data_IF_380089746607
#
_entry.id   IF_380089746607
#
_cell.length_a   1.000
_cell.length_b   1.000
_cell.length_c   1.000
_cell.angle_alpha   90.00
_cell.angle_beta   90.00
_cell.angle_gamma   90.00
#
_symmetry.space_group_name_H-M   'P 1'
#
loop_
_entity.id
_entity.type
_entity.pdbx_description
1 polymer ?
#
# COMPACT_ATOMS: atom_id res chain seq x y z
N UNK A 1 45.91 -25.71 45.94
CA UNK A 1 46.97 -24.84 44.70
C UNK A 1 46.09 -25.17 43.06
N UNK A 2 45.32 -24.48 42.69
CA UNK A 2 45.02 -23.11 42.71
C UNK A 2 45.92 -22.21 41.16
N UNK A 3 45.67 -22.39 40.35
CA UNK A 3 45.81 -21.49 39.12
C UNK A 3 44.71 -20.51 38.71
N UNK A 4 44.39 -19.56 39.16
CA UNK A 4 44.15 -18.34 38.60
C UNK A 4 42.72 -17.91 38.26
N UNK A 5 41.63 -17.57 38.39
CA UNK A 5 41.03 -17.01 38.03
C UNK A 5 41.19 -15.90 37.13
N UNK A 6 40.18 -15.33 36.18
CA UNK A 6 40.49 -14.15 35.27
C UNK A 6 41.09 -14.84 33.74
N UNK A 7 40.28 -14.72 32.76
CA UNK A 7 39.65 -13.36 32.66
C UNK A 7 38.89 -14.30 31.12
N UNK A 8 37.09 -13.47 31.27
CA UNK A 8 36.17 -13.63 30.13
C UNK A 8 35.29 -13.13 30.66
N UNK A 9 34.97 -12.27 31.45
CA UNK A 9 33.73 -11.43 32.36
C UNK A 9 33.64 -10.51 31.47
N UNK A 10 34.17 -9.68 31.07
CA UNK A 10 34.58 -7.97 30.37
C UNK A 10 34.30 -7.88 29.33
N UNK A 11 34.55 -8.88 28.33
CA UNK A 11 34.21 -8.87 26.71
C UNK A 11 33.10 -9.56 26.34
N UNK A 12 32.24 -10.46 27.01
CA UNK A 12 30.62 -10.37 27.01
C UNK A 12 29.75 -8.97 27.06
N UNK A 13 29.89 -8.93 28.23
CA UNK A 13 29.34 -7.29 28.88
C UNK A 13 29.47 -6.32 27.91
N UNK A 14 30.81 -6.06 26.95
CA UNK A 14 30.62 -4.76 26.23
C UNK A 14 30.40 -5.05 25.07
N UNK A 15 30.43 -6.17 24.41
CA UNK A 15 29.62 -6.57 23.11
C UNK A 15 28.17 -7.01 23.49
N UNK A 16 27.34 -7.27 25.03
CA UNK A 16 25.97 -7.36 25.06
C UNK A 16 25.64 -5.86 25.47
N UNK A 17 26.39 -5.06 25.97
CA UNK A 17 25.81 -3.54 26.19
C UNK A 17 25.80 -2.45 24.46
N UNK A 18 27.05 -3.00 23.81
CA UNK A 18 26.65 -2.58 22.33
C UNK A 18 25.69 -3.40 21.43
N UNK A 19 25.29 -4.27 21.59
CA UNK A 19 24.51 -4.81 21.16
C UNK A 19 22.78 -4.33 21.63
N UNK A 20 22.97 -4.18 23.02
CA UNK A 20 21.29 -3.57 23.94
C UNK A 20 21.09 -2.32 23.57
N UNK A 21 22.74 -1.51 23.16
CA UNK A 21 22.68 0.31 22.90
C UNK A 21 21.79 0.11 21.61
N UNK A 22 21.95 -0.59 20.82
CA UNK A 22 21.19 -0.66 19.50
C UNK A 22 19.81 -0.73 18.80
N UNK A 23 19.31 -1.39 19.99
CA UNK A 23 18.16 -1.84 19.85
C UNK A 23 16.82 -1.43 20.47
N UNK A 24 17.71 0.05 20.91
CA UNK A 24 16.42 0.54 21.60
C UNK A 24 16.16 1.65 20.49
N UNK A 25 16.21 1.32 19.18
CA UNK A 25 15.20 2.58 18.46
C UNK A 25 14.63 2.16 17.83
N UNK A 26 13.85 1.45 18.13
CA UNK A 26 12.86 0.55 16.74
C UNK A 26 11.48 0.98 17.47
N UNK A 27 11.14 1.55 18.36
CA UNK A 27 9.81 2.14 18.78
C UNK A 27 9.37 3.76 19.01
N UNK A 28 8.40 4.10 18.18
CA UNK A 28 8.44 5.67 17.69
C UNK A 28 8.49 6.44 19.22
N UNK A 29 9.61 7.16 19.72
CA UNK A 29 9.91 7.74 21.08
C UNK A 29 9.17 8.83 21.52
N UNK A 30 8.73 9.76 20.48
CA UNK A 30 8.12 11.05 20.89
C UNK A 30 6.63 10.91 20.60
N UNK A 31 5.82 11.98 21.07
CA UNK A 31 4.94 11.67 21.23
C UNK A 31 4.42 12.01 20.13
N UNK A 32 4.67 13.05 18.88
CA UNK A 32 4.35 12.87 17.91
C UNK A 32 4.35 12.08 16.99
N UNK A 33 5.27 10.83 16.93
CA UNK A 33 5.98 9.36 16.26
C UNK A 33 4.97 8.72 16.57
N UNK A 34 4.44 8.60 18.05
CA UNK A 34 3.39 7.93 18.61
C UNK A 34 2.13 7.84 17.37
N UNK A 35 1.27 9.53 17.69
CA UNK A 35 0.89 9.91 17.04
C UNK A 35 0.93 9.47 15.51
N UNK A 36 1.78 10.04 14.48
CA UNK A 36 2.09 9.25 13.27
C UNK A 36 1.73 8.15 12.85
N UNK A 37 2.22 7.05 13.66
CA UNK A 37 2.00 5.69 13.79
C UNK A 37 0.05 5.49 13.77
N UNK A 38 -0.44 5.45 14.40
CA UNK A 38 -2.05 5.60 15.11
C UNK A 38 -2.90 6.18 13.67
N UNK A 39 -2.21 7.61 13.16
CA UNK A 39 -3.03 8.52 11.71
C UNK A 39 -2.47 7.44 10.66
N UNK A 40 -1.17 6.82 10.34
CA UNK A 40 -1.18 6.33 9.69
C UNK A 40 -1.66 5.17 9.16
N UNK A 41 -1.88 4.37 10.43
CA UNK A 41 -2.84 2.70 10.22
C UNK A 41 -4.31 2.95 9.87
N UNK A 42 -4.82 4.40 10.65
CA UNK A 42 -6.68 4.60 10.18
C UNK A 42 -6.61 5.05 8.57
N UNK A 43 -5.30 5.88 8.03
CA UNK A 43 -4.75 6.10 7.06
C UNK A 43 -4.88 4.51 5.79
N UNK A 44 -4.39 3.73 6.49
CA UNK A 44 -3.89 2.35 5.69
C UNK A 44 -5.03 1.84 5.83
N UNK A 45 -5.87 1.50 6.54
CA UNK A 45 -7.19 1.00 6.54
C UNK A 45 -8.44 1.68 5.37
N UNK A 46 -8.56 2.79 5.29
CA UNK A 46 -9.08 3.31 4.07
C UNK A 46 -8.74 3.73 2.73
N UNK A 47 -7.43 3.63 2.79
CA UNK A 47 -6.96 3.76 1.13
C UNK A 47 -6.98 2.30 0.92
N UNK A 48 -6.85 1.34 1.88
CA UNK A 48 -6.52 -0.36 1.08
C UNK A 48 -7.93 -0.56 0.28
N UNK A 49 -9.25 0.12 1.34
CA UNK A 49 -10.44 -0.12 0.71
C UNK A 49 -10.70 0.15 -0.84
N UNK A 50 -10.36 1.70 -0.89
CA UNK A 50 -10.24 2.05 -1.87
C UNK A 50 -9.63 2.00 -3.41
N UNK A 51 -8.10 0.96 -2.66
CA UNK A 51 -7.28 0.63 -3.77
C UNK A 51 -7.75 -0.73 -3.96
N UNK A 52 -8.17 -1.83 -3.47
CA UNK A 52 -9.18 -3.00 -4.02
C UNK A 52 -10.57 -2.84 -4.49
N UNK A 53 -11.10 -1.46 -4.18
CA UNK A 53 -12.33 -1.44 -4.92
C UNK A 53 -12.10 -0.74 -6.64
N UNK A 54 -11.06 0.20 -6.28
CA UNK A 54 -10.25 0.77 -7.77
C UNK A 54 -9.99 -0.78 -8.82
N UNK A 55 -9.30 -1.44 -8.13
CA UNK A 55 -8.32 -2.81 -8.35
C UNK A 55 -9.72 -3.85 -9.41
N UNK A 56 -11.06 -4.41 -8.50
CA UNK A 56 -11.51 -4.79 -8.65
C UNK A 56 -12.84 -4.41 -9.66
N UNK A 57 -12.62 -3.05 -9.78
CA UNK A 57 -13.85 -2.52 -11.06
C UNK A 57 -13.19 -2.48 -12.12
N UNK A 58 -11.93 -2.30 -12.25
CA UNK A 58 -10.77 -2.37 -13.32
C UNK A 58 -10.79 -3.95 -13.64
N UNK A 59 -10.74 -5.10 -12.88
CA UNK A 59 -10.43 -5.82 -13.27
C UNK A 59 -12.46 -6.39 -13.67
N UNK A 60 -13.34 -6.64 -13.61
CA UNK A 60 -14.44 -6.27 -13.70
C UNK A 60 -14.89 -6.25 -15.72
N UNK A 61 -14.58 -4.75 -15.90
CA UNK A 61 -14.35 -4.09 -16.82
C UNK A 61 -13.00 -4.78 -18.07
N UNK A 62 -12.04 -5.24 -17.59
CA UNK A 62 -11.22 -6.37 -18.48
C UNK A 62 -11.68 -7.68 -18.87
N UNK A 63 -12.90 -8.11 -18.04
CA UNK A 63 -13.62 -9.90 -18.33
C UNK A 63 -14.30 -9.33 -19.07
N UNK A 64 -15.12 -8.04 -19.13
CA UNK A 64 -16.36 -8.17 -20.01
C UNK A 64 -15.99 -7.61 -21.24
N UNK A 65 -14.46 -6.85 -21.40
CA UNK A 65 -14.18 -6.62 -22.45
C UNK A 65 -13.88 -7.69 -23.50
N UNK A 66 -13.09 -8.99 -22.68
CA UNK A 66 -13.07 -10.11 -23.14
C UNK A 66 -14.00 -10.82 -23.64
N UNK A 67 -14.80 -10.77 -23.16
CA UNK A 67 -16.46 -11.85 -23.03
C UNK A 67 -16.96 -10.45 -24.09
N UNK A 68 -16.51 -9.35 -24.89
CA UNK A 68 -17.51 -8.76 -26.03
C UNK A 68 -19.21 -8.71 -25.92
N UNK A 69 -19.21 -8.63 -24.64
CA UNK A 69 -20.50 -7.85 -24.36
C UNK A 69 -20.93 -6.50 -23.67
N UNK A 70 -21.18 -5.58 -25.21
CA UNK A 70 -20.82 -4.44 -25.52
C UNK A 70 -21.97 -3.55 -24.43
N UNK A 71 -22.98 -4.13 -23.66
CA UNK A 71 -23.92 -3.51 -22.67
C UNK A 71 -23.30 -3.60 -21.60
N UNK A 72 -23.62 -4.88 -20.99
CA UNK A 72 -22.41 -5.34 -19.60
C UNK A 72 -21.14 -4.06 -19.56
N UNK A 73 -20.53 -3.86 -20.48
CA UNK A 73 -18.91 -3.34 -20.59
C UNK A 73 -19.50 -1.77 -20.42
N UNK A 74 -20.36 -0.89 -20.81
CA UNK A 74 -20.82 0.28 -20.99
C UNK A 74 -20.89 0.89 -19.16
N UNK A 75 -21.78 -0.14 -18.59
CA UNK A 75 -22.40 -0.30 -17.27
C UNK A 75 -21.07 -0.47 -16.55
N UNK A 76 -20.06 -1.37 -16.72
CA UNK A 76 -19.07 -1.42 -15.82
C UNK A 76 -18.05 -0.50 -15.95
N UNK A 77 -18.02 0.35 -17.06
CA UNK A 77 -16.46 1.46 -17.23
C UNK A 77 -17.14 2.26 -16.54
N UNK A 78 -19.12 2.82 -16.42
CA UNK A 78 -19.51 3.90 -15.82
C UNK A 78 -18.99 3.43 -13.99
N UNK A 79 -19.23 2.36 -14.09
CA UNK A 79 -18.70 2.49 -12.49
C UNK A 79 -17.03 2.11 -11.74
N UNK A 80 -16.33 2.07 -12.89
CA UNK A 80 -14.86 1.99 -12.75
C UNK A 80 -14.25 3.18 -12.77
N UNK A 81 -15.13 4.12 -13.88
CA UNK A 81 -14.67 6.06 -13.51
C UNK A 81 -15.07 6.20 -12.81
N UNK A 82 -16.25 5.97 -12.02
CA UNK A 82 -16.83 6.60 -10.60
C UNK A 82 -15.65 5.99 -9.34
N UNK A 83 -15.40 5.01 -9.61
CA UNK A 83 -14.26 4.40 -8.57
C UNK A 83 -12.76 5.06 -8.63
N UNK A 84 -12.49 5.07 -9.66
CA UNK A 84 -10.99 5.61 -10.10
C UNK A 84 -11.21 7.31 -9.86
N UNK A 85 -11.88 8.18 -9.67
CA UNK A 85 -12.63 9.59 -9.61
C UNK A 85 -12.66 9.76 -8.27
N UNK A 86 -13.20 8.63 -7.05
CA UNK A 86 -13.30 8.84 -6.27
C UNK A 86 -12.36 8.57 -5.33
N UNK A 87 -11.16 7.46 -5.95
CA UNK A 87 -10.10 7.25 -5.28
C UNK A 87 -8.74 8.76 -5.69
N UNK A 88 -9.27 9.10 -6.63
CA UNK A 88 -8.28 10.43 -6.92
C UNK A 88 -8.73 11.64 -6.16
N UNK A 89 -9.85 11.78 -5.66
CA UNK A 89 -10.27 13.00 -4.55
C UNK A 89 -10.14 12.98 -3.73
N UNK A 90 -10.07 11.40 -2.97
CA UNK A 90 -9.52 11.06 -1.49
C UNK A 90 -8.12 10.91 -1.60
N UNK A 91 -7.33 11.25 -2.60
CA UNK A 91 -6.27 11.36 -2.53
C UNK A 91 -5.18 9.75 -2.25
N UNK A 92 -5.98 8.54 -2.54
CA UNK A 92 -5.31 7.53 -2.70
C UNK A 92 -4.57 7.27 -3.86
N UNK A 93 -5.21 7.87 -5.02
CA UNK A 93 -4.35 8.05 -6.57
C UNK A 93 -3.80 9.27 -6.99
N UNK A 94 -3.05 9.69 -7.14
CA UNK A 94 -2.83 11.13 -7.92
C UNK A 94 -3.50 11.32 -9.29
N UNK A 95 -4.01 12.38 -9.43
CA UNK A 95 -4.81 12.47 -10.54
C UNK A 95 -4.58 12.08 -11.80
N UNK A 96 -3.18 12.66 -11.93
CA UNK A 96 -2.12 11.59 -13.12
C UNK A 96 -2.34 10.37 -13.76
N UNK A 97 -2.37 9.38 -12.07
CA UNK A 97 -2.73 8.17 -12.36
C UNK A 97 -4.10 7.74 -12.59
N UNK A 98 -5.09 8.29 -12.29
CA UNK A 98 -6.39 8.27 -12.58
C UNK A 98 -6.65 8.49 -14.13
N UNK A 99 -5.93 9.51 -14.50
CA UNK A 99 -6.64 9.86 -16.31
C UNK A 99 -5.68 8.85 -17.09
N UNK A 100 -4.24 8.36 -16.46
CA UNK A 100 -3.89 7.32 -17.15
C UNK A 100 -4.86 5.96 -17.34
N UNK A 101 -5.11 5.43 -16.18
CA UNK A 101 -6.07 4.50 -16.29
C UNK A 101 -7.77 4.54 -16.74
N UNK A 102 -7.91 5.58 -16.95
CA UNK A 102 -9.22 5.73 -17.64
C UNK A 102 -8.75 5.98 -19.06
N UNK A 103 -7.60 6.51 -19.51
CA UNK A 103 -7.54 6.63 -21.25
C UNK A 103 -7.40 5.25 -21.31
N UNK A 104 -6.51 4.59 -20.64
CA UNK A 104 -6.47 2.94 -21.24
C UNK A 104 -7.36 1.79 -21.16
N UNK A 105 -8.49 2.13 -19.92
CA UNK A 105 -9.81 1.36 -20.38
C UNK A 105 -10.37 2.00 -21.41
N UNK A 106 -10.53 3.06 -21.94
CA UNK A 106 -11.27 3.51 -23.10
C UNK A 106 -10.81 3.28 -24.61
N UNK A 107 -9.50 2.96 -24.59
CA UNK A 107 -8.62 2.25 -25.47
C UNK A 107 -9.09 1.19 -25.67
N UNK A 108 -8.96 0.17 -24.44
CA UNK A 108 -9.35 -1.12 -24.43
C UNK A 108 -10.99 -1.44 -25.41
N UNK A 109 -12.05 -0.50 -24.86
CA UNK A 109 -12.95 -0.97 -24.96
C UNK A 109 -13.25 -0.28 -26.83
N UNK A 110 -12.49 0.83 -26.94
CA UNK A 110 -12.90 1.32 -28.47
C UNK A 110 -12.11 0.26 -29.35
N UNK A 111 -10.66 -0.67 -29.13
CA UNK A 111 -10.65 -1.82 -29.49
C UNK A 111 -11.19 -2.63 -29.92
N UNK A 112 -12.25 -3.22 -29.19
CA UNK A 112 -13.01 -4.23 -29.31
C UNK A 112 -14.56 -3.72 -30.09
N UNK A 113 -14.50 -2.33 -30.27
CA UNK A 113 -15.90 -2.40 -31.33
C UNK A 113 -15.49 -1.58 -32.38
N UNK A 114 -14.04 -1.66 -32.90
CA UNK A 114 -13.74 -1.31 -34.17
C UNK A 114 -13.32 -3.16 -34.96
#
# INVERSE_FOLDING_TARGET
MDFRLLTNDTLEKGVVLWYSWRYKNIMAITKNAKRGVRVSERKRVTNDKLRRTMKEAVKTVRKDVLAKDVKATKVDLSLAFKALDKAAKRGTIKKGQANRKKSRLAKAVAKVSK
#
